data_IF_765189236167
#
_entry.id   IF_765189236167
#
_cell.length_a   1.000
_cell.length_b   1.000
_cell.length_c   1.000
_cell.angle_alpha   90.00
_cell.angle_beta   90.00
_cell.angle_gamma   90.00
#
_symmetry.space_group_name_H-M   'P 1'
#
loop_
_entity.id
_entity.type
_entity.pdbx_description
1 polymer ?
#
# COMPACT_ATOMS: atom_id res chain seq x y z
N UNK A 1 20.86 -14.20 5.74
CA UNK A 1 19.63 -13.28 6.47
C UNK A 1 19.46 -12.18 6.21
N UNK A 2 18.99 -11.45 4.98
CA UNK A 2 18.96 -10.48 4.03
C UNK A 2 17.81 -9.82 5.18
N UNK A 3 18.09 -8.32 5.60
CA UNK A 3 17.31 -7.30 6.76
C UNK A 3 17.16 -6.61 5.35
N UNK A 4 17.64 -6.08 4.03
CA UNK A 4 16.74 -5.32 3.63
C UNK A 4 14.98 -5.90 2.98
N UNK A 5 15.20 -7.59 3.08
CA UNK A 5 14.05 -8.09 2.61
C UNK A 5 13.08 -8.17 3.98
N UNK A 6 13.24 -8.09 5.12
CA UNK A 6 12.48 -8.09 5.90
C UNK A 6 12.18 -6.56 6.31
N UNK A 7 12.86 -5.44 6.05
CA UNK A 7 13.15 -4.20 5.34
C UNK A 7 11.61 -4.05 4.50
N UNK A 8 11.39 -4.34 3.42
CA UNK A 8 10.72 -4.12 2.23
C UNK A 8 9.53 -4.81 2.55
N UNK A 9 9.29 -6.13 3.36
CA UNK A 9 8.16 -6.92 3.93
C UNK A 9 7.75 -5.40 4.83
N UNK A 10 7.81 -5.44 5.49
CA UNK A 10 7.35 -4.49 6.59
C UNK A 10 7.22 -3.39 6.04
N UNK A 11 7.73 -2.43 4.94
CA UNK A 11 7.11 -1.52 4.35
C UNK A 11 5.78 -1.71 3.92
N UNK A 12 5.85 -2.74 2.87
CA UNK A 12 4.63 -3.29 2.20
C UNK A 12 3.45 -3.20 3.37
N UNK A 13 3.61 -4.01 4.44
CA UNK A 13 2.79 -4.36 5.59
C UNK A 13 1.98 -3.03 5.90
N UNK A 14 2.89 -1.87 6.39
CA UNK A 14 2.44 -0.49 6.81
C UNK A 14 1.74 0.35 5.36
N UNK A 15 2.04 -0.22 4.26
CA UNK A 15 1.49 0.45 3.31
C UNK A 15 -0.03 -0.05 3.26
N UNK A 16 0.09 -1.46 2.71
CA UNK A 16 -1.05 -2.00 2.35
C UNK A 16 -2.39 -1.39 4.38
N UNK A 17 -1.41 -1.41 5.24
CA UNK A 17 -2.33 -0.91 6.24
C UNK A 17 -2.98 0.39 6.21
N UNK A 18 -2.21 1.31 5.67
CA UNK A 18 -2.63 3.33 5.64
C UNK A 18 -3.45 2.77 4.53
N UNK A 19 -3.33 2.52 3.45
CA UNK A 19 -4.35 1.82 2.47
C UNK A 19 -5.74 1.28 2.91
N UNK A 20 -5.74 0.57 3.53
CA UNK A 20 -7.39 -0.10 4.25
C UNK A 20 -7.44 0.96 5.43
N UNK A 21 -6.84 1.42 5.80
CA UNK A 21 -7.59 2.34 6.62
C UNK A 21 -8.53 3.40 6.09
N UNK A 22 -7.80 3.64 4.96
CA UNK A 22 -8.37 4.73 4.05
C UNK A 22 -9.71 4.20 3.65
N UNK A 23 -9.76 3.11 3.10
CA UNK A 23 -10.92 2.91 2.57
C UNK A 23 -11.77 2.29 3.77
N UNK A 24 -11.47 1.83 4.39
CA UNK A 24 -12.67 1.45 5.61
C UNK A 24 -13.27 2.72 6.43
N UNK A 25 -12.74 4.09 6.25
CA UNK A 25 -13.46 4.82 6.62
C UNK A 25 -14.13 5.56 5.59
N UNK A 26 -13.66 5.74 4.32
CA UNK A 26 -14.70 5.75 2.97
C UNK A 26 -16.08 5.11 3.14
N UNK A 27 -15.95 3.70 3.85
CA UNK A 27 -16.64 2.89 3.12
C UNK A 27 -17.86 3.19 4.42
N UNK A 28 -17.81 3.65 5.58
CA UNK A 28 -18.47 4.33 6.73
C UNK A 28 -19.53 5.50 7.07
N UNK A 29 -18.88 6.36 5.81
CA UNK A 29 -19.35 7.41 4.92
C UNK A 29 -20.85 7.57 4.01
N UNK A 30 -21.41 8.31 4.16
CA UNK A 30 -22.45 8.02 2.89
C UNK A 30 -21.91 9.14 1.87
N UNK A 31 -22.15 8.41 0.72
CA UNK A 31 -21.82 8.94 -0.63
C UNK A 31 -20.44 8.99 -0.91
N UNK A 32 -20.01 9.35 -1.87
CA UNK A 32 -18.57 9.16 -2.14
C UNK A 32 -17.56 9.69 -1.39
N UNK A 33 -15.89 9.49 -1.25
CA UNK A 33 -15.27 10.17 -1.04
C UNK A 33 -14.63 11.45 -1.84
N UNK A 34 -13.80 12.25 -0.82
CA UNK A 34 -13.34 13.35 -1.18
C UNK A 34 -12.56 12.43 -2.83
N UNK A 35 -12.38 13.74 -3.40
CA UNK A 35 -10.95 13.46 -4.58
C UNK A 35 -9.72 12.83 -4.19
N UNK A 36 -9.82 14.08 -2.85
CA UNK A 36 -8.31 13.89 -2.30
C UNK A 36 -7.92 12.64 -1.93
N UNK A 37 -9.04 12.03 -0.77
CA UNK A 37 -9.06 10.55 -0.64
C UNK A 37 -9.07 9.34 -1.30
N UNK A 38 -9.66 9.44 -2.94
CA UNK A 38 -9.60 8.78 -3.90
C UNK A 38 -8.57 8.72 -4.52
N UNK A 39 -7.79 10.16 -4.54
CA UNK A 39 -6.71 9.74 -5.20
C UNK A 39 -5.37 9.57 -4.10
N UNK A 40 -5.16 9.27 -2.99
CA UNK A 40 -4.73 9.21 -1.70
C UNK A 40 -4.57 7.62 -1.86
N UNK A 41 -5.79 7.05 -1.92
CA UNK A 41 -5.84 5.30 -1.93
C UNK A 41 -5.15 5.09 -3.23
N UNK A 42 -5.53 5.74 -4.19
CA UNK A 42 -4.84 5.19 -5.55
C UNK A 42 -3.41 5.78 -5.61
N UNK A 43 -2.94 6.35 -4.89
CA UNK A 43 -1.07 6.39 -4.83
C UNK A 43 -0.77 5.40 -4.03
N UNK A 44 -1.05 4.91 -2.86
CA UNK A 44 -0.94 4.06 -2.34
C UNK A 44 -0.85 2.71 -2.96
N UNK A 45 -1.72 2.31 -3.88
CA UNK A 45 -1.87 1.15 -4.48
C UNK A 45 -0.69 1.08 -5.67
N UNK A 46 -0.73 2.59 -6.18
CA UNK A 46 0.68 2.16 -6.80
C UNK A 46 1.92 2.14 -6.23
N UNK A 47 2.43 2.91 -4.99
CA UNK A 47 3.23 2.65 -4.23
C UNK A 47 3.52 1.18 -3.68
N UNK A 48 2.58 0.57 -3.20
CA UNK A 48 2.51 -0.86 -2.97
C UNK A 48 3.01 -1.79 -4.34
N UNK A 49 2.15 -1.49 -5.29
CA UNK A 49 2.91 -2.85 -6.55
C UNK A 49 4.51 -2.50 -6.93
N UNK A 50 4.36 -1.14 -6.95
CA UNK A 50 6.03 -1.07 -6.68
C UNK A 50 7.01 -1.90 -5.76
N UNK A 51 6.26 -1.33 -4.68
CA UNK A 51 7.20 -2.55 -3.69
C UNK A 51 7.34 -3.50 -3.83
N UNK A 52 5.93 -4.17 -4.23
CA UNK A 52 6.12 -5.87 -4.21
C UNK A 52 6.49 -6.13 -5.54
N UNK A 53 6.67 -5.18 -6.81
CA UNK A 53 7.65 -5.60 -7.63
C UNK A 53 9.31 -6.29 -7.63
N UNK A 54 9.34 -4.80 -6.56
CA UNK A 54 10.72 -4.86 -5.95
C UNK A 54 11.09 -6.13 -5.26
N UNK A 55 10.65 -6.46 -4.57
CA UNK A 55 10.41 -7.85 -3.79
C UNK A 55 10.67 -8.81 -4.81
N UNK A 56 9.75 -9.03 -5.65
CA UNK A 56 9.60 -10.24 -6.42
C UNK A 56 11.09 -10.51 -7.43
N UNK A 57 11.53 -9.06 -7.43
CA UNK A 57 12.42 -9.41 -8.33
C UNK A 57 13.88 -9.38 -7.65
N UNK A 58 14.11 -9.38 -6.39
CA UNK A 58 15.09 -9.73 -5.48
C UNK A 58 14.79 -10.95 -4.96
N UNK A 59 13.64 -11.95 -4.79
CA UNK A 59 13.28 -13.00 -4.50
C UNK A 59 13.45 -13.86 -5.78
N UNK A 60 13.41 -13.36 -7.37
CA UNK A 60 12.91 -14.19 -8.80
C UNK A 60 14.73 -14.20 -9.20
N UNK A 61 15.91 -13.70 -8.31
CA UNK A 61 16.56 -13.82 -9.19
C UNK A 61 18.02 -14.66 -8.75
#
# INVERSE_FOLDING_TARGET
>A
MDNASADLRSLLDRLKGAQHALIEDAARQLGLPSTAIIRRIAELENTIAAVLAFIEEREGS
#
